data_IF_445929782506
#
_entry.id   IF_445929782506
#
_cell.length_a   1.000
_cell.length_b   1.000
_cell.length_c   1.000
_cell.angle_alpha   90.00
_cell.angle_beta   90.00
_cell.angle_gamma   90.00
#
_symmetry.space_group_name_H-M   'P 1'
#
loop_
_entity.id
_entity.type
_entity.pdbx_description
1 polymer ?
#
# COMPACT_ATOMS: atom_id res chain seq x y z
N UNK A 1 -1.12 -14.36 -16.12
CA UNK A 1 -1.81 -12.77 -15.41
C UNK A 1 -1.72 -12.28 -13.90
N UNK A 2 -1.00 -11.63 -13.68
CA UNK A 2 -0.55 -11.54 -12.19
C UNK A 2 -1.21 -10.20 -11.48
N UNK A 3 -1.57 -10.17 -10.23
CA UNK A 3 -2.09 -8.96 -9.78
C UNK A 3 -1.35 -8.78 -8.45
N UNK A 4 -1.18 -7.26 -8.64
CA UNK A 4 -0.35 -6.65 -7.73
C UNK A 4 -0.96 -5.42 -6.84
N UNK A 5 -0.83 -5.56 -5.99
CA UNK A 5 -1.14 -4.10 -4.92
C UNK A 5 -0.06 -2.91 -5.52
N UNK A 6 -0.12 -1.58 -5.51
CA UNK A 6 0.52 -0.66 -5.74
C UNK A 6 -0.29 0.70 -4.77
N UNK A 7 0.66 1.32 -3.56
CA UNK A 7 0.30 2.22 -2.97
C UNK A 7 1.07 3.46 -2.82
N UNK A 8 0.56 4.56 -2.23
CA UNK A 8 1.47 5.64 -2.75
C UNK A 8 0.88 6.43 -1.49
N UNK A 9 1.24 6.72 -0.55
CA UNK A 9 1.19 6.83 0.70
C UNK A 9 1.80 8.75 1.40
N UNK A 10 0.86 9.38 0.93
CA UNK A 10 1.40 11.00 1.44
C UNK A 10 0.89 11.46 2.69
N UNK A 11 1.19 12.43 3.41
CA UNK A 11 0.54 13.09 4.39
C UNK A 11 -0.78 13.23 4.55
N UNK A 12 -1.47 13.84 3.11
CA UNK A 12 -2.36 14.23 2.90
C UNK A 12 -3.45 13.23 1.96
N UNK A 13 -2.90 12.72 1.03
CA UNK A 13 -3.99 11.87 0.29
C UNK A 13 -2.81 10.20 0.16
N UNK A 14 -3.61 9.28 0.20
CA UNK A 14 -3.10 7.66 -0.25
C UNK A 14 -3.98 7.65 -1.47
N UNK A 15 -2.95 6.63 -2.25
CA UNK A 15 -3.41 6.32 -3.37
C UNK A 15 -2.78 5.04 -3.57
N UNK A 16 -4.25 4.18 -3.69
CA UNK A 16 -4.16 2.69 -3.90
C UNK A 16 -4.57 2.31 -5.56
N UNK A 17 -3.95 1.02 -5.71
CA UNK A 17 -3.91 0.54 -6.97
C UNK A 17 -4.04 -1.25 -6.68
N UNK A 18 -4.92 -1.61 -7.32
CA UNK A 18 -4.87 -2.82 -8.31
C UNK A 18 -4.34 -3.18 -9.36
N UNK A 19 -3.14 -3.51 -9.99
CA UNK A 19 -2.23 -3.59 -11.30
C UNK A 19 -2.40 -4.99 -11.36
N UNK A 20 -2.35 -5.16 -13.08
CA UNK A 20 -2.69 -6.22 -13.65
C UNK A 20 -1.02 -6.35 -14.57
N UNK A 21 -0.37 -7.18 -14.61
CA UNK A 21 0.48 -8.04 -15.29
C UNK A 21 0.21 -8.67 -16.36
N UNK A 22 0.40 -8.63 -17.95
CA UNK A 22 0.38 -9.66 -18.79
C UNK A 22 1.80 -9.80 -19.91
N UNK A 23 2.56 -10.26 -19.51
CA UNK A 23 3.99 -10.01 -20.32
C UNK A 23 4.31 -8.28 -19.64
N UNK A 24 4.68 -7.72 -20.81
CA UNK A 24 5.09 -6.32 -20.45
C UNK A 24 3.86 -5.83 -20.94
N UNK A 25 2.64 -6.01 -20.59
CA UNK A 25 1.92 -4.94 -20.56
C UNK A 25 0.94 -4.77 -18.88
N UNK A 26 1.37 -3.38 -18.44
CA UNK A 26 0.74 -3.09 -17.47
C UNK A 26 -0.52 -2.69 -17.45
N UNK A 27 -1.50 -3.10 -16.66
CA UNK A 27 -2.76 -2.39 -16.36
C UNK A 27 -3.58 -1.75 -15.38
N UNK A 28 -4.66 -1.23 -14.76
CA UNK A 28 -4.79 -0.79 -13.49
C UNK A 28 -6.65 -1.41 -13.53
N UNK A 29 -6.57 -2.38 -12.80
CA UNK A 29 -8.02 -3.02 -12.38
C UNK A 29 -9.10 -2.45 -11.68
N UNK A 30 -8.22 -1.46 -10.39
CA UNK A 30 -9.07 -0.82 -9.61
C UNK A 30 -7.85 0.18 -8.87
N UNK A 31 -8.04 1.57 -8.76
CA UNK A 31 -7.80 2.48 -8.26
C UNK A 31 -8.59 3.89 -7.21
N UNK A 32 -8.47 3.82 -6.33
CA UNK A 32 -8.87 4.84 -5.46
C UNK A 32 -7.75 5.78 -4.65
N UNK A 33 -8.65 6.87 -4.31
CA UNK A 33 -7.73 8.17 -3.34
C UNK A 33 -8.37 8.12 -1.99
N UNK A 34 -7.78 8.39 -1.17
CA UNK A 34 -8.51 8.14 0.23
C UNK A 34 -7.78 9.85 0.75
N UNK A 35 -8.53 10.64 1.33
CA UNK A 35 -7.85 11.30 2.46
C UNK A 35 -7.40 10.79 3.37
N UNK A 36 -5.86 11.01 3.90
CA UNK A 36 -5.13 10.28 5.00
C UNK A 36 -5.49 10.41 6.15
N UNK A 37 -5.86 11.90 6.44
CA UNK A 37 -6.47 11.75 7.90
C UNK A 37 -8.18 11.82 8.17
N UNK A 38 -9.03 10.90 7.28
CA UNK A 38 -10.02 10.47 7.41
C UNK A 38 -9.49 8.78 8.28
N UNK A 39 -8.14 8.49 8.77
CA UNK A 39 -8.14 7.32 8.75
C UNK A 39 -7.27 7.53 10.16
N UNK A 40 -7.22 6.85 11.47
CA UNK A 40 -6.66 7.17 12.43
C UNK A 40 -5.26 5.70 12.47
N UNK A 41 -5.43 4.78 11.11
CA UNK A 41 -4.60 3.51 10.67
C UNK A 41 -4.49 3.76 9.28
N UNK A 42 -3.26 3.37 8.53
CA UNK A 42 -3.44 2.84 6.95
C UNK A 42 -4.00 1.47 7.38
N UNK A 43 -4.17 0.48 8.20
CA UNK A 43 -4.44 -0.52 7.98
C UNK A 43 -6.21 -0.78 7.82
N UNK A 44 -6.49 -0.01 8.33
CA UNK A 44 -7.94 0.48 7.97
C UNK A 44 -8.47 0.71 6.37
N UNK A 45 -7.61 1.69 6.07
CA UNK A 45 -8.09 2.27 5.32
C UNK A 45 -7.61 1.30 3.95
N UNK A 46 -6.68 0.20 4.15
CA UNK A 46 -6.53 -0.79 3.02
C UNK A 46 -7.57 -1.74 3.24
N UNK A 47 -7.79 -2.31 4.09
CA UNK A 47 -9.18 -2.76 4.79
C UNK A 47 -10.04 -2.63 3.90
N UNK A 48 -10.50 -1.03 3.33
CA UNK A 48 -11.92 -0.94 3.04
C UNK A 48 -11.76 -0.79 1.68
N UNK A 49 -10.26 -0.57 0.86
CA UNK A 49 -9.85 -0.56 -0.25
C UNK A 49 -10.08 -2.17 -0.78
N UNK A 50 -9.60 -2.82 0.50
CA UNK A 50 -9.40 -4.49 -0.79
C UNK A 50 -11.15 -5.36 -0.23
N UNK A 51 -12.30 -4.60 -0.01
CA UNK A 51 -13.27 -5.21 0.28
C UNK A 51 -13.53 -5.37 -1.19
N UNK A 52 -14.69 -6.66 -1.19
CA UNK A 52 -15.17 -6.73 -2.58
C UNK A 52 -13.89 -7.05 -3.92
N UNK A 53 -12.73 -7.56 -3.31
CA UNK A 53 -11.75 -7.43 -3.94
C UNK A 53 -10.47 -8.81 -3.84
N UNK A 54 -10.26 -9.95 -4.57
CA UNK A 54 -9.17 -10.88 -4.54
C UNK A 54 -8.06 -10.36 -3.96
N UNK A 55 -7.39 -10.85 -2.96
CA UNK A 55 -6.15 -10.53 -2.07
C UNK A 55 -5.21 -10.51 -3.13
N UNK A 56 -4.17 -9.59 -3.64
CA UNK A 56 -3.24 -9.61 -4.35
C UNK A 56 -1.80 -10.28 -3.77
N UNK A 57 -1.21 -11.04 -4.19
CA UNK A 57 -0.34 -12.25 -3.88
C UNK A 57 1.04 -11.52 -2.85
N UNK A 58 0.96 -10.00 -3.90
CA UNK A 58 2.04 -8.89 -3.39
C UNK A 58 1.68 -7.83 -3.10
N UNK A 59 2.22 -7.20 -2.40
CA UNK A 59 2.01 -5.15 -2.17
C UNK A 59 3.04 -4.57 -1.76
N UNK A 60 2.99 -3.40 -2.74
CA UNK A 60 3.77 -2.65 -2.31
C UNK A 60 3.46 -1.19 -2.04
N UNK A 61 4.12 -0.87 -0.84
CA UNK A 61 4.07 0.78 -0.67
C UNK A 61 5.25 1.63 -0.46
N UNK A 62 4.60 3.11 -1.29
CA UNK A 62 6.24 3.83 -1.41
C UNK A 62 4.76 5.05 -0.04
N UNK A 63 5.67 5.19 0.88
CA UNK A 63 5.20 5.83 2.14
C UNK A 63 6.29 7.30 2.22
N UNK A 64 5.91 8.10 2.58
CA UNK A 64 6.71 9.64 2.98
C UNK A 64 7.18 9.34 4.26
N UNK A 65 8.16 8.70 4.46
CA UNK A 65 9.30 8.40 5.81
C UNK A 65 10.21 7.54 5.53
N UNK A 66 11.51 7.67 6.13
CA UNK A 66 12.06 6.74 6.55
C UNK A 66 11.95 5.35 6.36
N UNK A 67 12.28 4.42 5.94
CA UNK A 67 11.71 3.02 6.08
C UNK A 67 13.10 2.31 6.92
N UNK A 68 12.66 1.60 7.78
CA UNK A 68 14.06 1.27 8.95
C UNK A 68 13.24 -0.47 9.58
N UNK A 69 13.91 -1.18 9.55
CA UNK A 69 13.41 -2.59 9.25
C UNK A 69 12.41 -2.83 9.34
N UNK A 70 12.03 -2.59 7.82
CA UNK A 70 10.60 -2.63 7.04
C UNK A 70 9.66 -2.16 7.86
N UNK A 71 9.67 -1.65 8.47
CA UNK A 71 8.44 -0.50 9.70
C UNK A 71 8.92 1.05 9.19
N UNK A 72 7.75 2.10 8.82
CA UNK A 72 7.16 3.51 8.63
C UNK A 72 7.15 3.83 9.71
N UNK A 73 7.77 5.21 10.46
CA UNK A 73 7.04 5.84 11.17
C UNK A 73 6.27 6.93 10.12
N UNK A 74 5.55 7.59 9.56
CA UNK A 74 5.05 8.63 8.74
C UNK A 74 5.22 10.01 9.51
N UNK A 75 5.56 11.02 8.59
CA UNK A 75 6.31 12.08 9.28
C UNK A 75 4.84 13.06 9.62
N UNK A 76 4.00 12.56 9.06
CA UNK A 76 2.58 13.72 9.08
C UNK A 76 1.21 13.42 9.10
N UNK A 77 1.60 11.47 9.74
CA UNK A 77 0.52 11.25 10.15
C UNK A 77 0.77 10.25 11.38
N UNK A 78 -0.50 9.91 12.11
CA UNK A 78 0.07 8.86 13.47
C UNK A 78 0.09 7.31 12.71
N UNK A 79 0.59 6.88 11.66
CA UNK A 79 0.82 5.96 11.09
C UNK A 79 1.98 5.50 11.19
N UNK A 80 1.73 4.13 11.90
CA UNK A 80 3.21 3.46 12.15
C UNK A 80 2.70 2.38 11.35
N UNK A 81 3.48 1.51 10.02
CA UNK A 81 3.50 0.97 8.94
C UNK A 81 4.43 -0.16 9.33
N UNK A 82 4.05 -1.51 9.67
CA UNK A 82 4.84 -2.13 9.46
C UNK A 82 4.69 -3.59 8.31
N UNK A 83 5.99 -3.98 7.52
CA UNK A 83 5.30 -4.58 6.35
C UNK A 83 4.57 -6.55 6.80
N UNK A 84 5.56 -6.79 7.86
CA UNK A 84 4.71 -8.02 8.06
C UNK A 84 3.84 -8.00 8.93
N UNK A 85 3.44 -6.70 9.82
CA UNK A 85 1.65 -7.47 10.04
C UNK A 85 1.05 -7.15 8.86
N UNK A 86 1.44 -6.14 8.13
CA UNK A 86 0.87 -5.94 7.27
C UNK A 86 0.20 -7.35 6.54
N UNK A 87 1.39 -7.96 5.89
CA UNK A 87 1.88 -9.14 5.18
C UNK A 87 0.37 -10.32 5.70
N UNK A 88 0.69 -10.24 7.88
CA UNK A 88 -0.17 -11.58 8.30
C UNK A 88 -1.25 -11.11 8.35
N UNK A 89 -1.85 -9.77 8.32
CA UNK A 89 -3.12 -8.94 8.36
C UNK A 89 -3.93 -9.38 7.06
N UNK A 90 -3.47 -8.97 6.15
CA UNK A 90 -4.32 -9.25 4.64
C UNK A 90 -3.94 -10.28 4.23
N UNK A 91 -3.06 -11.20 4.14
CA UNK A 91 -2.78 -12.39 3.46
C UNK A 91 -1.90 -12.67 2.68
N UNK A 92 -1.23 -11.53 2.71
CA UNK A 92 -0.07 -11.17 1.58
C UNK A 92 1.03 -12.41 1.13
N UNK A 93 1.73 -12.81 0.52
CA UNK A 93 3.01 -13.26 0.61
C UNK A 93 4.13 -12.68 0.33
N UNK A 94 3.84 -11.58 -0.14
CA UNK A 94 5.07 -10.36 -0.08
C UNK A 94 4.18 -9.02 0.24
N UNK A 95 5.41 -8.11 1.07
CA UNK A 95 4.80 -6.85 1.54
C UNK A 95 5.82 -6.05 1.86
N UNK A 96 5.69 -5.32 0.66
CA UNK A 96 7.08 -3.88 0.65
C UNK A 96 6.58 -2.85 1.30
N UNK A 97 7.79 -2.23 1.95
CA UNK A 97 7.28 -0.46 2.38
C UNK A 97 8.66 -0.01 1.82
N UNK A 98 8.34 1.32 1.01
CA UNK A 98 9.62 2.15 0.25
C UNK A 98 9.57 3.42 0.60
N UNK A 99 10.55 4.04 1.04
CA UNK A 99 10.67 5.58 0.78
C UNK A 99 10.12 5.78 -0.33
N UNK A 100 8.95 6.92 -0.67
CA UNK A 100 8.68 7.99 -1.32
C UNK A 100 9.42 8.63 -2.61
N UNK A 101 10.60 8.90 -1.59
CA UNK A 101 11.83 9.26 -3.03
C UNK A 101 13.02 7.90 -3.46
N UNK A 102 13.08 6.79 -2.62
CA UNK A 102 13.16 5.63 -3.28
C UNK A 102 12.52 5.32 -4.83
N UNK A 103 11.08 5.15 -4.51
CA UNK A 103 9.57 4.90 -5.26
C UNK A 103 9.55 5.74 -6.22
N UNK A 104 10.35 6.60 -6.14
CA UNK A 104 10.07 7.69 -7.87
C UNK A 104 11.02 6.94 -8.81
#
# INVERSE_FOLDING_TARGET
MSYFLAGDIGGTKTRLAIVTVNGNKVGIKREVSYPSRNYAEFATLLGEFLVGCDIPRAAAFGVAGPVVSRVVQTTNLPWRMDADALLRQFGFAQCSLLNDLEAT
#
